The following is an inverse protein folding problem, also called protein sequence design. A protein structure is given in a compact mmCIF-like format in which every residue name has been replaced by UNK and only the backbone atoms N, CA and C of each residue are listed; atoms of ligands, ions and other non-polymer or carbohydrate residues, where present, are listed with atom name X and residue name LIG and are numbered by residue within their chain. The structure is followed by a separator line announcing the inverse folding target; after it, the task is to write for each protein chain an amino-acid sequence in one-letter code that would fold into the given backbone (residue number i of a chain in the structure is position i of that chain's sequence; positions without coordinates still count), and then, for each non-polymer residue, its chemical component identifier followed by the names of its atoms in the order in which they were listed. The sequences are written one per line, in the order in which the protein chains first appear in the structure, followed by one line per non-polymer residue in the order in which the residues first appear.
data_IF_916752727031
#
_entry.id   IF_916752727031
#
_cell.length_a   1.000
_cell.length_b   1.000
_cell.length_c   1.000
_cell.angle_alpha   90.00
_cell.angle_beta   90.00
_cell.angle_gamma   90.00
#
_symmetry.space_group_name_H-M   'P 1'
#
loop_
_entity.id
_entity.type
_entity.pdbx_description
1 polymer ?
#
# COMPACT_ATOMS: atom_id res chain seq x y z
N UNK A 1 -12.99 22.12 11.60
CA UNK A 1 -11.84 22.90 12.47
C UNK A 1 -10.50 22.80 12.68
N UNK A 2 -10.76 21.63 13.70
CA UNK A 2 -9.29 21.56 14.99
C UNK A 2 -8.82 20.58 13.81
N UNK A 3 -8.76 19.87 12.74
CA UNK A 3 -8.22 19.10 11.93
C UNK A 3 -7.32 19.71 10.70
N UNK A 4 -8.48 20.86 10.24
CA UNK A 4 -7.69 21.67 9.09
C UNK A 4 -6.68 22.33 10.06
N UNK A 5 -6.84 22.78 11.32
CA UNK A 5 -6.15 23.73 11.71
C UNK A 5 -4.55 23.17 12.61
N UNK A 6 -4.70 21.78 12.35
CA UNK A 6 -3.27 20.93 12.96
C UNK A 6 -2.94 20.02 11.97
N UNK A 7 -3.78 19.88 10.36
CA UNK A 7 -3.16 19.53 9.55
C UNK A 7 -3.02 17.78 9.41
N UNK A 8 -3.65 17.06 10.35
CA UNK A 8 -3.93 16.04 10.76
C UNK A 8 -5.49 15.68 11.06
N UNK A 9 -5.49 14.05 10.79
CA UNK A 9 -6.38 13.49 11.18
C UNK A 9 -7.02 13.42 12.62
N UNK A 10 -8.12 14.00 13.44
CA UNK A 10 -8.09 13.39 15.06
C UNK A 10 -9.25 12.79 15.07
N UNK A 11 -10.46 12.09 14.15
CA UNK A 11 -11.63 11.86 14.21
C UNK A 11 -11.26 10.59 13.44
N UNK A 12 -11.69 9.72 13.66
CA UNK A 12 -12.09 8.37 12.48
C UNK A 12 -13.24 8.49 12.02
N UNK A 13 -13.07 8.71 10.37
CA UNK A 13 -14.07 8.87 9.11
C UNK A 13 -14.77 7.31 8.55
N UNK A 14 -16.01 7.36 9.10
CA UNK A 14 -16.44 6.28 8.14
C UNK A 14 -17.17 6.62 6.53
N UNK A 15 -16.94 6.44 5.62
CA UNK A 15 -17.73 6.78 4.37
C UNK A 15 -17.82 5.42 3.15
N UNK A 16 -18.83 5.57 2.87
CA UNK A 16 -19.59 4.29 1.97
C UNK A 16 -19.20 4.47 0.40
N UNK A 17 -18.60 4.10 -0.30
CA UNK A 17 -17.93 3.78 -1.67
C UNK A 17 -18.58 2.42 -2.02
N UNK A 18 -19.49 2.86 -3.51
CA UNK A 18 -19.52 1.66 -4.45
C UNK A 18 -18.57 1.54 -6.04
N UNK A 19 -18.36 0.32 -6.40
CA UNK A 19 -17.68 0.01 -6.96
C UNK A 19 -18.03 -1.04 -7.72
N UNK A 20 -18.09 -1.50 -9.31
CA UNK A 20 -18.44 -2.35 -10.41
C UNK A 20 -17.18 -3.07 -10.72
N UNK A 21 -17.01 -4.25 -10.08
CA UNK A 21 -15.94 -4.91 -10.81
C UNK A 21 -16.14 -6.01 -11.57
N UNK A 22 -16.01 -6.40 -12.74
CA UNK A 22 -16.42 -7.83 -13.63
C UNK A 22 -18.07 -7.72 -13.37
N UNK A 23 -18.77 -7.08 -13.33
CA UNK A 23 -20.50 -7.22 -13.34
C UNK A 23 -21.04 -7.15 -12.11
N UNK A 24 -20.36 -7.43 -11.18
CA UNK A 24 -20.74 -7.37 -10.03
C UNK A 24 -20.27 -6.27 -9.04
N UNK A 25 -21.41 -5.98 -8.36
CA UNK A 25 -21.51 -4.57 -7.24
C UNK A 25 -20.80 -4.80 -5.78
N UNK A 26 -20.03 -3.98 -5.89
CA UNK A 26 -19.09 -3.94 -4.43
C UNK A 26 -19.83 -2.92 -3.63
N UNK A 27 -19.87 -2.69 -2.34
CA UNK A 27 -20.40 -2.11 -1.33
C UNK A 27 -18.70 -1.84 -0.61
N UNK A 28 -18.15 -0.58 -0.47
CA UNK A 28 -17.17 -0.53 0.29
C UNK A 28 -17.19 0.23 1.61
N UNK A 29 -17.08 0.22 3.05
CA UNK A 29 -17.20 0.96 4.10
C UNK A 29 -15.74 1.65 4.42
N UNK A 30 -15.28 2.51 4.22
CA UNK A 30 -14.17 3.18 4.35
C UNK A 30 -14.38 3.73 5.56
N UNK A 31 -12.94 3.02 6.74
CA UNK A 31 -13.02 3.84 8.15
C UNK A 31 -11.73 4.43 7.82
N UNK A 32 -11.45 5.91 7.58
CA UNK A 32 -10.57 6.89 7.69
C UNK A 32 -9.84 6.93 9.19
N UNK A 33 -8.86 6.37 9.49
CA UNK A 33 -8.33 6.22 11.15
C UNK A 33 -7.15 7.07 11.54
N UNK A 34 -7.33 8.65 12.40
CA UNK A 34 -6.03 8.85 12.83
C UNK A 34 -4.84 8.32 12.79
N UNK A 35 -3.47 8.83 12.17
CA UNK A 35 -2.00 7.73 12.40
C UNK A 35 -1.53 8.27 13.58
N UNK A 36 -1.61 9.27 14.40
CA UNK A 36 -1.15 9.81 15.23
C UNK A 36 -1.17 8.54 16.80
N UNK A 37 -0.24 8.75 17.49
CA UNK A 37 -0.04 7.49 18.97
C UNK A 37 -1.11 7.84 20.30
N UNK A 38 -1.78 9.22 19.96
CA UNK A 38 -2.47 9.88 20.93
C UNK A 38 -4.23 9.06 20.28
N UNK A 39 -3.98 8.50 19.32
CA UNK A 39 -5.32 8.13 18.53
C UNK A 39 -5.79 6.51 18.75
N UNK A 40 -4.79 5.92 19.24
CA UNK A 40 -4.74 4.10 19.35
C UNK A 40 -5.77 3.50 19.70
N UNK A 41 -6.32 4.20 20.59
CA UNK A 41 -8.10 3.51 21.00
C UNK A 41 -9.26 3.54 19.78
N UNK A 42 -8.85 4.37 18.99
CA UNK A 42 -9.85 4.98 17.93
C UNK A 42 -9.29 3.67 16.77
N UNK A 43 -8.10 3.59 16.46
CA UNK A 43 -7.81 2.72 15.55
C UNK A 43 -8.10 0.81 16.40
N UNK A 44 -7.68 0.74 17.24
CA UNK A 44 -8.09 -0.65 17.86
C UNK A 44 -9.94 -0.75 18.21
N UNK A 45 -10.51 0.00 18.32
CA UNK A 45 -12.32 -0.16 17.88
C UNK A 45 -12.41 -0.46 16.10
N UNK A 46 -11.74 0.78 15.48
CA UNK A 46 -11.80 0.32 14.12
C UNK A 46 -11.39 -1.44 13.72
N UNK A 47 -10.53 -1.63 14.28
CA UNK A 47 -9.61 -2.94 13.84
C UNK A 47 -10.38 -4.08 14.10
N UNK A 48 -11.91 -3.87 14.96
CA UNK A 48 -12.36 -5.42 15.22
C UNK A 48 -13.43 -5.20 14.31
N UNK A 49 -13.86 -4.40 13.66
CA UNK A 49 -14.83 -4.72 12.50
C UNK A 49 -14.59 -4.68 11.06
N UNK A 50 -12.88 -4.71 10.75
CA UNK A 50 -12.47 -4.38 9.34
C UNK A 50 -12.34 -6.00 8.99
N UNK A 51 -13.06 -5.98 7.42
CA UNK A 51 -12.23 -7.35 6.61
C UNK A 51 -10.93 -7.02 6.13
N UNK A 52 -10.59 -6.29 5.92
CA UNK A 52 -8.91 -5.65 5.46
C UNK A 52 -8.60 -4.37 5.97
N UNK A 53 -7.17 -4.22 5.63
CA UNK A 53 -6.73 -2.62 5.93
C UNK A 53 -5.83 -2.44 5.34
N UNK A 54 -5.20 -1.16 4.83
CA UNK A 54 -4.52 -0.50 3.73
C UNK A 54 -3.54 0.31 5.09
N UNK A 55 -2.23 -0.70 5.50
CA UNK A 55 -1.21 0.39 6.02
C UNK A 55 -0.31 1.29 4.96
N UNK A 56 -0.30 2.33 5.41
CA UNK A 56 0.37 3.27 4.95
C UNK A 56 1.18 3.92 5.38
N UNK A 57 2.64 3.59 4.82
CA UNK A 57 3.46 3.86 5.14
C UNK A 57 4.42 5.32 4.68
N UNK A 58 5.16 6.27 5.11
CA UNK A 58 6.13 7.06 4.24
C UNK A 58 7.21 7.03 3.56
N UNK A 59 6.61 7.06 2.45
CA UNK A 59 8.62 6.72 1.55
C UNK A 59 9.66 7.66 1.80
N UNK A 60 9.70 8.33 2.94
CA UNK A 60 10.97 8.91 3.68
C UNK A 60 10.83 8.27 4.94
N UNK A 61 9.70 8.25 5.83
CA UNK A 61 10.21 8.10 7.37
C UNK A 61 10.05 6.52 7.56
N UNK A 62 10.19 6.06 6.48
CA UNK A 62 9.59 4.23 6.64
C UNK A 62 8.36 3.60 7.61
N UNK A 63 9.15 2.82 8.07
CA UNK A 63 8.12 2.15 9.58
C UNK A 63 8.14 3.10 10.81
N UNK A 64 7.14 3.83 11.40
CA UNK A 64 7.75 4.54 12.74
C UNK A 64 7.08 3.49 13.53
N UNK A 65 7.51 4.11 14.87
CA UNK A 65 6.92 3.60 15.72
C UNK A 65 5.50 3.00 16.40
N UNK A 66 4.28 4.21 15.52
CA UNK A 66 3.17 4.40 15.32
C UNK A 66 2.82 3.39 14.34
N UNK A 67 3.36 2.62 13.46
CA UNK A 67 3.21 2.13 11.75
C UNK A 67 3.33 0.45 12.74
N UNK A 68 4.28 0.30 13.79
CA UNK A 68 4.38 -1.02 14.53
C UNK A 68 3.54 -1.56 15.47
N UNK A 69 2.75 0.02 16.42
CA UNK A 69 1.93 -0.64 17.11
C UNK A 69 0.87 -0.76 16.63
N UNK A 70 0.28 -0.23 15.48
CA UNK A 70 -1.12 -0.78 15.00
C UNK A 70 -1.16 -2.03 14.09
N UNK A 71 0.47 -2.10 13.82
CA UNK A 71 0.65 -3.65 12.76
C UNK A 71 0.37 -4.62 13.80
N UNK A 72 1.03 -4.51 15.32
CA UNK A 72 0.43 -5.39 16.57
C UNK A 72 -0.63 -5.49 16.37
N UNK A 73 -1.74 -4.22 16.47
CA UNK A 73 -2.83 -4.72 17.10
C UNK A 73 -3.96 -4.76 15.67
N UNK A 74 -3.49 -5.12 14.47
CA UNK A 74 -3.76 -5.64 13.17
C UNK A 74 -3.81 -7.11 13.31
N UNK A 75 -2.58 -7.58 13.68
CA UNK A 75 -2.31 -9.28 14.10
C UNK A 75 -2.82 -9.38 15.25
N UNK A 76 -3.19 -8.80 16.26
CA UNK A 76 -4.43 -9.30 17.19
C UNK A 76 -5.61 -10.00 16.89
N UNK A 77 -6.74 -8.60 15.81
CA UNK A 77 -6.94 -9.00 15.50
C UNK A 77 -7.73 -9.59 14.46
N UNK A 78 -6.41 -10.11 13.63
CA UNK A 78 -6.21 -11.11 12.28
C UNK A 78 -6.88 -10.45 11.05
N UNK A 79 -6.57 -9.11 11.03
CA UNK A 79 -6.57 -8.40 9.93
C UNK A 79 -6.03 -8.43 8.82
N UNK A 80 -6.20 -8.88 7.69
CA UNK A 80 -5.50 -8.74 6.46
C UNK A 80 -5.07 -7.27 5.86
N UNK A 81 -3.76 -7.02 5.39
CA UNK A 81 -3.39 -5.80 5.05
C UNK A 81 -2.96 -5.50 4.24
N UNK A 82 -2.43 -4.93 3.10
CA UNK A 82 -2.22 -4.02 2.00
C UNK A 82 -1.20 -2.89 2.54
N UNK A 83 -0.01 -3.10 1.93
CA UNK A 83 1.05 -2.26 2.48
C UNK A 83 1.09 -1.00 1.36
N UNK A 84 0.49 0.30 1.27
CA UNK A 84 0.57 1.67 0.48
C UNK A 84 1.89 2.51 1.48
N UNK A 85 2.56 2.09 -0.16
CA UNK A 85 3.88 3.62 0.51
C UNK A 85 3.72 4.73 -0.44
N UNK A 86 3.31 5.67 0.67
CA UNK A 86 2.87 6.99 0.30
C UNK A 86 3.80 8.20 0.33
N UNK A 87 4.16 9.66 -0.31
CA UNK A 87 4.68 10.63 -0.71
C UNK A 87 6.04 10.05 -1.27
N UNK A 88 5.89 9.56 -2.58
CA UNK A 88 6.93 8.83 -3.08
C UNK A 88 7.73 10.27 -4.28
N UNK A 89 7.20 11.28 -3.70
CA UNK A 89 7.05 12.43 -4.53
C UNK A 89 7.90 13.52 -3.54
N UNK A 90 8.53 13.14 -2.46
CA UNK A 90 8.82 13.86 -1.70
C UNK A 90 10.73 13.78 -1.54
N UNK A 91 11.36 14.15 -1.40
CA UNK A 91 13.00 14.59 -1.34
C UNK A 91 12.80 13.37 -0.18
N UNK A 92 13.81 12.29 -0.31
CA UNK A 92 14.34 11.20 0.69
C UNK A 92 13.80 10.21 0.41
N UNK A 93 12.86 10.42 -0.91
CA UNK A 93 11.71 8.33 -0.80
C UNK A 93 12.10 7.90 -1.25
N UNK A 94 12.23 6.56 -0.79
CA UNK A 94 12.79 5.32 -1.23
C UNK A 94 11.88 4.28 -0.69
N UNK A 95 11.11 3.75 -1.71
CA UNK A 95 9.89 2.59 -1.40
C UNK A 95 10.90 1.32 -1.14
N UNK A 96 12.03 0.61 -1.33
CA UNK A 96 12.61 -0.11 -1.58
C UNK A 96 13.08 -0.42 0.22
N UNK A 97 13.87 0.82 0.47
CA UNK A 97 14.03 0.77 2.09
C UNK A 97 12.73 0.77 2.97
N UNK A 98 11.63 1.39 2.42
CA UNK A 98 10.16 0.97 3.71
C UNK A 98 9.82 -0.54 3.18
N UNK A 99 9.83 -1.13 2.12
CA UNK A 99 9.90 -2.35 2.28
C UNK A 99 10.79 -3.30 3.05
N UNK A 100 11.91 -3.09 2.93
CA UNK A 100 12.75 -3.99 3.60
C UNK A 100 12.92 -3.46 5.14
N UNK A 101 12.38 -2.58 5.58
CA UNK A 101 12.06 -1.57 6.98
C UNK A 101 10.66 -2.89 7.44
N UNK A 102 9.82 -3.04 6.42
CA UNK A 102 8.61 -4.13 7.08
C UNK A 102 8.83 -5.25 7.00
N UNK A 103 10.38 -5.91 6.36
CA UNK A 103 10.93 -6.96 6.32
C UNK A 103 11.13 -7.58 8.04
N UNK A 104 12.14 -6.25 8.37
CA UNK A 104 13.13 -6.53 9.48
C UNK A 104 12.92 -5.64 10.69
N UNK A 105 11.87 -4.58 10.54
CA UNK A 105 11.15 -3.94 11.95
C UNK A 105 9.68 -5.15 12.42
N UNK A 106 8.83 -5.20 11.06
CA UNK A 106 7.33 -5.33 11.51
C UNK A 106 7.52 -7.30 11.61
N UNK A 107 8.88 -7.87 11.20
CA UNK A 107 8.90 -9.15 11.12
C UNK A 107 7.89 -9.80 9.56
N UNK A 108 7.26 -8.68 8.70
CA UNK A 108 6.26 -9.65 8.18
C UNK A 108 7.21 -10.07 6.63
N UNK A 109 6.10 -10.79 5.78
CA UNK A 109 6.82 -10.99 4.72
C UNK A 109 6.18 -9.92 3.35
N UNK A 110 6.37 -9.43 2.94
CA UNK A 110 6.26 -7.97 2.06
C UNK A 110 6.25 -8.92 0.64
N UNK A 111 4.56 -9.18 0.24
CA UNK A 111 4.38 -9.58 -1.24
C UNK A 111 4.75 -8.48 -2.07
N UNK A 112 5.69 -7.82 -2.46
CA UNK A 112 5.87 -6.53 -3.61
C UNK A 112 4.94 -6.88 -4.88
N UNK A 113 3.71 -6.20 -5.21
CA UNK A 113 2.65 -5.91 -6.10
C UNK A 113 2.99 -4.59 -7.17
N UNK A 114 3.17 -3.91 -6.99
CA UNK A 114 3.64 -2.93 -7.69
C UNK A 114 5.05 -2.19 -7.11
N UNK A 115 5.75 -1.81 -8.42
CA UNK A 115 7.33 -0.68 -8.33
C UNK A 115 7.21 0.15 -8.47
N UNK A 116 7.59 1.59 -8.24
CA UNK A 116 7.64 2.58 -8.76
C UNK A 116 8.66 2.91 -9.75
N UNK A 117 7.81 4.07 -10.47
CA UNK A 117 8.98 4.12 -11.71
C UNK A 117 9.34 5.81 -11.35
N UNK A 118 10.58 5.81 -11.05
CA UNK A 118 11.43 6.95 -10.46
C UNK A 118 10.81 7.04 -8.86
N UNK A 119 11.82 7.92 -8.67
CA UNK A 119 11.27 8.72 -7.08
C UNK A 119 11.51 10.36 -7.18
N UNK A 120 10.68 11.05 -5.94
CA UNK A 120 11.29 12.19 -5.79
C UNK A 120 10.39 13.18 -7.11
N UNK A 121 11.15 13.88 -7.80
CA UNK A 121 10.71 15.04 -8.54
C UNK A 121 10.20 13.92 -9.87
N UNK A 122 11.39 12.72 -9.99
CA UNK A 122 11.01 11.95 -11.27
C UNK A 122 10.37 10.91 -10.93
N UNK A 123 8.94 11.17 -9.71
CA UNK A 123 8.12 10.06 -9.55
C UNK A 123 7.10 10.29 -10.57
N UNK A 124 6.71 8.72 -11.55
CA UNK A 124 6.07 9.67 -12.82
C UNK A 124 4.57 8.13 -11.87
N UNK A 125 5.10 6.92 -11.95
CA UNK A 125 3.94 6.11 -11.66
C UNK A 125 4.70 4.51 -11.18
N UNK A 126 4.12 3.76 -11.36
CA UNK A 126 4.03 2.33 -10.80
C UNK A 126 4.16 1.12 -12.32
N UNK A 127 5.28 0.40 -12.10
CA UNK A 127 4.46 -0.93 -12.47
C UNK A 127 3.81 -2.02 -11.78
N UNK A 128 2.63 -2.23 -12.20
CA UNK A 128 2.09 -3.61 -12.03
C UNK A 128 2.49 -4.82 -12.67
N UNK A 129 3.08 -5.44 -11.33
CA UNK A 129 3.76 -6.61 -11.47
C UNK A 129 3.07 -7.69 -11.87
N UNK A 130 1.64 -7.84 -11.34
CA UNK A 130 0.66 -8.82 -11.58
C UNK A 130 0.17 -8.79 -13.24
N UNK A 131 -0.04 -7.82 -13.96
CA UNK A 131 0.10 -7.68 -15.38
C UNK A 131 1.39 -7.17 -16.34
N UNK A 132 2.50 -6.67 -15.65
CA UNK A 132 3.80 -6.58 -16.09
C UNK A 132 3.35 -5.49 -17.39
N UNK A 133 3.09 -4.31 -16.65
CA UNK A 133 2.33 -2.86 -17.80
C UNK A 133 2.78 -1.85 -16.58
N UNK A 134 3.22 -0.84 -17.25
CA UNK A 134 3.85 0.39 -17.00
C UNK A 134 2.16 1.55 -16.53
N UNK A 135 1.62 2.23 -15.32
CA UNK A 135 0.85 2.76 -15.11
C UNK A 135 1.32 4.20 -14.59
N UNK A 136 1.39 5.50 -15.68
CA UNK A 136 1.52 6.73 -15.83
C UNK A 136 0.30 7.53 -15.50
N UNK A 137 0.30 8.45 -14.54
CA UNK A 137 -0.74 9.31 -13.99
C UNK A 137 -0.05 10.76 -14.36
N UNK A 138 -1.68 11.77 -15.33
CA UNK A 138 -1.39 12.86 -15.70
C UNK A 138 -1.72 13.20 -14.25
N UNK A 139 -0.52 14.48 -14.30
CA UNK A 139 -0.59 15.43 -13.02
C UNK A 139 -2.01 16.54 -13.43
N UNK A 140 -2.56 16.74 -14.62
CA UNK A 140 -3.21 17.45 -14.67
C UNK A 140 -4.61 17.42 -14.50
N UNK A 141 -5.00 16.11 -14.37
CA UNK A 141 -6.12 15.37 -14.05
C UNK A 141 -6.10 14.72 -12.56
N UNK A 142 -4.83 15.32 -11.53
CA UNK A 142 -4.72 14.88 -9.80
C UNK A 142 -5.27 13.36 -10.20
N UNK A 143 -4.75 12.54 -10.90
CA UNK A 143 -4.62 11.18 -11.22
C UNK A 143 -5.97 10.46 -11.36
N UNK A 144 -6.89 11.08 -12.08
CA UNK A 144 -7.91 10.80 -12.47
C UNK A 144 -7.79 9.45 -13.63
N UNK A 145 -6.95 9.89 -14.51
CA UNK A 145 -6.45 9.67 -16.03
C UNK A 145 -5.23 9.20 -16.17
N UNK A 146 -4.95 8.14 -16.37
CA UNK A 146 -3.67 7.30 -16.49
C UNK A 146 -3.67 6.65 -17.92
N UNK A 147 -2.32 6.32 -18.03
CA UNK A 147 -1.71 5.34 -18.85
C UNK A 147 -1.04 4.58 -18.72
N UNK A 148 -1.43 3.10 -19.62
CA UNK A 148 -1.40 2.14 -19.16
C UNK A 148 -0.11 1.68 -20.56
N UNK A 149 1.00 1.43 -20.34
CA UNK A 149 2.46 1.61 -21.09
C UNK A 149 2.98 0.33 -21.20
N UNK A 150 4.19 -0.25 -22.48
CA UNK A 150 5.29 -1.29 -21.79
C UNK A 150 6.27 -0.54 -20.33
N UNK A 151 6.77 -1.56 -19.84
CA UNK A 151 7.96 -1.81 -19.27
C UNK A 151 8.62 -0.58 -19.99
N UNK A 152 9.18 0.61 -18.86
CA UNK A 152 10.73 0.80 -19.79
C UNK A 152 11.78 -0.08 -19.32
N UNK A 153 12.58 0.10 -20.61
CA UNK A 153 13.30 -1.21 -20.95
C UNK A 153 14.64 -1.16 -20.01
N UNK A 154 15.06 0.22 -19.09
CA UNK A 154 15.71 0.26 -17.95
C UNK A 154 14.96 -0.59 -16.71
N UNK A 155 13.95 -0.78 -16.44
CA UNK A 155 13.30 -1.05 -15.00
C UNK A 155 12.71 -2.87 -15.74
N UNK A 156 12.76 -3.46 -17.02
CA UNK A 156 12.44 -4.36 -16.71
C UNK A 156 13.45 -5.44 -16.30
N UNK A 157 14.41 -5.64 -16.44
CA UNK A 157 14.96 -6.68 -15.48
C UNK A 157 14.58 -6.48 -14.36
N UNK A 158 15.13 -5.15 -13.63
CA UNK A 158 14.43 -5.58 -12.07
C UNK A 158 13.03 -5.92 -11.87
N UNK A 159 12.02 -5.52 -12.54
CA UNK A 159 10.72 -5.55 -12.51
C UNK A 159 10.41 -7.37 -12.93
N UNK A 160 11.09 -7.83 -14.06
CA UNK A 160 11.15 -9.77 -13.72
C UNK A 160 11.65 -10.54 -12.40
N UNK A 161 12.25 -9.68 -12.09
CA UNK A 161 12.97 -10.50 -10.42
C UNK A 161 12.14 -9.74 -9.69
N UNK A 162 11.08 -8.95 -9.45
CA UNK A 162 10.38 -8.90 -8.41
C UNK A 162 9.22 -9.43 -8.43
N UNK A 163 9.02 -9.77 -9.99
CA UNK A 163 7.18 -10.66 -10.42
C UNK A 163 7.90 -11.98 -9.77
N UNK A 164 8.99 -12.78 -10.03
CA UNK A 164 9.38 -13.81 -10.06
C UNK A 164 9.72 -13.92 -8.51
N UNK A 165 9.91 -13.22 -7.51
CA UNK A 165 9.96 -13.33 -5.59
C UNK A 165 8.00 -13.09 -5.45
N UNK A 166 7.36 -12.33 -6.14
CA UNK A 166 6.10 -11.75 -6.23
C UNK A 166 5.17 -13.82 -6.44
N UNK A 167 5.27 -14.12 -7.46
CA UNK A 167 4.83 -15.77 -7.68
C UNK A 167 5.10 -16.64 -6.60
N UNK A 168 6.78 -16.49 -5.93
CA UNK A 168 7.55 -17.76 -5.34
C UNK A 168 6.02 -17.48 -3.88
N UNK A 169 6.35 -15.87 -3.29
CA UNK A 169 5.71 -15.58 -2.17
C UNK A 169 4.13 -16.29 -2.38
N UNK A 170 3.78 -15.98 -3.84
CA UNK A 170 1.99 -16.54 -3.83
C UNK A 170 1.89 -18.01 -3.73
N UNK A 171 2.86 -18.34 -4.56
CA UNK A 171 2.78 -19.83 -4.52
C UNK A 171 2.96 -20.75 -3.29
N UNK A 172 3.69 -20.13 -2.50
CA UNK A 172 3.86 -20.62 -1.14
C UNK A 172 2.81 -21.12 -0.38
N UNK A 173 1.28 -19.82 -0.70
CA UNK A 173 0.81 -20.08 0.33
C UNK A 173 -0.44 -21.27 -0.33
N UNK A 174 -0.95 -21.69 -1.46
CA UNK A 174 -2.09 -22.74 -2.02
C UNK A 174 -1.40 -23.60 -2.61
N UNK A 175 -0.97 -25.03 -2.08
CA UNK A 175 -0.42 -26.77 -2.51
C UNK A 175 -0.76 -26.33 -3.93
N UNK A 176 -1.64 -26.19 -4.73
CA UNK A 176 -2.43 -25.77 -6.56
C UNK A 176 -1.61 -25.23 -6.98
N UNK A 177 -1.21 -24.19 -6.41
CA UNK A 177 -0.34 -22.97 -6.72
C UNK A 177 1.22 -23.20 -7.24
N UNK A 178 1.74 -23.95 -6.33
CA UNK A 178 2.42 -25.08 -5.70
C UNK A 178 3.51 -25.82 -6.71
N UNK A 179 2.12 -26.60 -6.95
CA UNK A 179 2.46 -27.52 -7.89
C UNK A 179 2.49 -27.08 -9.85
N UNK A 180 1.89 -25.74 -9.75
CA UNK A 180 2.19 -25.11 -10.82
C UNK A 180 3.47 -23.89 -10.93
N UNK A 181 4.30 -24.02 -10.04
CA UNK A 181 5.45 -23.33 -10.21
C UNK A 181 6.37 -24.16 -10.18
#
# INVERSE_FOLDING_TARGET
AQEQERGITITSAATTAYWTWNGNKYKFNLIDTPGHVDFTAEVERSLRVLDGAVATYCAVGGVEPQSETVWRQADKYNVPRIGYVNKMDRSGADFFEVVRQMKDVLGATPCVIAVPIGAEENFKGIVDLIKMKAILWHDETMGAEYDVEEIPAELKDECDEWRAKMVEIAAEQDETLMEKY
#
